data_IF_229462419370
#
_entry.id   IF_229462419370
#
_cell.length_a   1.000
_cell.length_b   1.000
_cell.length_c   1.000
_cell.angle_alpha   90.00
_cell.angle_beta   90.00
_cell.angle_gamma   90.00
#
_symmetry.space_group_name_H-M   'P 1'
#
loop_
_entity.id
_entity.type
_entity.pdbx_description
1 polymer ?
#
# COMPACT_ATOMS: atom_id res chain seq x y z
N UNK A 1 -21.43 5.19 25.07
CA UNK A 1 -21.78 4.75 23.71
C UNK A 1 -20.50 3.88 22.89
N UNK A 2 -20.31 2.90 23.02
CA UNK A 2 -19.75 2.30 21.51
C UNK A 2 -19.90 2.29 20.05
N UNK A 3 -19.68 2.86 19.43
CA UNK A 3 -19.98 2.29 17.53
C UNK A 3 -20.01 1.20 17.48
N UNK A 4 -19.93 -0.13 17.60
CA UNK A 4 -19.98 -1.10 16.61
C UNK A 4 -19.54 -1.44 15.37
N UNK A 5 -18.56 -1.21 15.13
CA UNK A 5 -17.66 -1.16 14.05
C UNK A 5 -17.92 -2.80 13.17
N UNK A 6 -18.93 -3.03 12.50
CA UNK A 6 -19.28 -4.22 11.68
C UNK A 6 -18.50 -4.23 10.53
N UNK A 7 -18.04 -3.59 9.86
CA UNK A 7 -16.84 -3.49 8.83
C UNK A 7 -15.73 -3.85 8.85
N UNK A 8 -15.11 -4.34 10.17
CA UNK A 8 -13.79 -4.80 9.85
C UNK A 8 -14.31 -6.56 10.44
N UNK A 9 -13.58 -7.20 9.49
CA UNK A 9 -13.50 -8.71 9.32
C UNK A 9 -13.23 -9.29 10.15
N UNK A 10 -11.82 -8.62 11.29
CA UNK A 10 -11.51 -8.65 12.40
C UNK A 10 -11.19 -7.11 12.97
N UNK A 11 -11.81 -7.28 14.55
CA UNK A 11 -11.84 -6.61 15.25
C UNK A 11 -9.76 -6.39 15.69
N UNK A 12 -9.44 -6.88 14.93
CA UNK A 12 -8.17 -7.39 15.35
C UNK A 12 -6.94 -6.20 14.89
N UNK A 13 -7.28 -5.08 15.69
CA UNK A 13 -6.15 -4.09 15.83
C UNK A 13 -4.63 -4.82 15.47
N UNK A 14 -3.58 -5.15 14.42
CA UNK A 14 -2.37 -5.62 14.43
C UNK A 14 -2.00 -5.62 16.18
N UNK A 15 -2.00 -6.29 16.79
CA UNK A 15 -1.21 -6.00 18.34
C UNK A 15 0.28 -6.47 18.32
N UNK A 16 0.84 -5.75 17.39
CA UNK A 16 2.16 -6.42 17.28
C UNK A 16 3.23 -5.41 16.15
N UNK A 17 4.47 -5.02 16.13
CA UNK A 17 4.89 -3.89 15.45
C UNK A 17 4.89 -3.95 13.83
N UNK A 18 5.65 -3.51 12.88
CA UNK A 18 5.47 -3.14 11.30
C UNK A 18 5.68 -4.38 10.22
N UNK A 19 5.73 -5.76 10.40
CA UNK A 19 5.72 -6.22 10.15
C UNK A 19 4.57 -7.28 10.54
N UNK A 20 4.39 -7.43 12.01
CA UNK A 20 2.44 -7.93 11.96
C UNK A 20 1.63 -7.42 11.22
N UNK A 21 1.41 -6.22 11.37
CA UNK A 21 0.56 -5.16 10.23
C UNK A 21 1.26 -5.60 8.99
N UNK A 22 1.87 -5.77 8.32
CA UNK A 22 2.45 -5.79 7.29
C UNK A 22 1.33 -6.92 6.44
N UNK A 23 1.82 -7.84 7.60
CA UNK A 23 1.56 -9.32 7.48
C UNK A 23 -0.28 -9.45 7.01
N UNK A 24 -1.16 -8.72 8.10
CA UNK A 24 -1.86 -8.69 8.26
C UNK A 24 -2.48 -7.73 6.90
N UNK A 25 -2.14 -6.63 6.49
CA UNK A 25 -2.07 -5.44 5.46
C UNK A 25 -2.19 -7.23 4.04
N UNK A 26 -1.64 -8.12 4.07
CA UNK A 26 -0.95 -8.31 2.99
C UNK A 26 -2.41 -9.63 2.37
N UNK A 27 -2.67 -10.40 3.73
CA UNK A 27 -3.69 -11.24 4.11
C UNK A 27 -4.99 -10.90 3.91
N UNK A 28 -5.25 -9.35 4.19
CA UNK A 28 -6.69 -8.66 3.69
C UNK A 28 -6.04 -7.65 2.58
N UNK A 29 -5.34 -7.75 1.64
CA UNK A 29 -4.93 -7.25 0.77
C UNK A 29 -5.75 -7.67 -0.39
N UNK A 30 -7.04 -7.42 -0.02
CA UNK A 30 -8.27 -7.09 -0.98
C UNK A 30 -8.62 -5.67 -1.31
N UNK A 31 -7.88 -5.31 -2.80
CA UNK A 31 -8.34 -4.25 -3.46
C UNK A 31 -10.11 -4.09 -3.33
N UNK A 32 -10.56 -4.18 -2.35
CA UNK A 32 -12.03 -4.30 -2.22
C UNK A 32 -13.01 -3.36 -1.98
N UNK A 33 -13.95 -2.87 -2.49
CA UNK A 33 -14.33 -1.76 -2.59
C UNK A 33 -15.35 -1.78 -1.46
N UNK A 34 -14.74 -0.93 -0.12
CA UNK A 34 -15.71 -1.13 1.02
C UNK A 34 -16.85 0.17 0.83
N UNK A 35 -18.13 -0.86 1.00
CA UNK A 35 -19.48 -0.23 0.46
C UNK A 35 -20.24 -0.40 2.06
N UNK A 36 -19.93 0.75 2.57
CA UNK A 36 -20.90 1.09 3.30
C UNK A 36 -22.48 1.32 3.32
N UNK A 37 -23.67 0.44 3.83
CA UNK A 37 -24.70 0.92 3.53
C UNK A 37 -25.36 1.43 4.98
N UNK A 38 -25.67 3.03 4.78
CA UNK A 38 -26.26 3.31 6.00
C UNK A 38 -27.74 3.22 5.68
N UNK A 39 -28.65 2.46 7.33
CA UNK A 39 -29.72 2.34 7.30
C UNK A 39 -30.02 3.23 8.61
N UNK A 40 -30.39 4.51 8.21
CA UNK A 40 -31.49 5.08 9.31
C UNK A 40 -32.79 5.25 9.32
N UNK A 41 -33.48 4.80 10.77
CA UNK A 41 -34.26 4.54 10.64
C UNK A 41 -34.91 5.58 11.50
N UNK A 42 -35.75 6.49 11.20
CA UNK A 42 -35.86 7.51 12.49
C UNK A 42 -37.84 7.24 12.38
N UNK A 43 -38.59 8.01 13.70
CA UNK A 43 -40.05 7.97 14.04
C UNK A 43 -40.30 7.00 14.09
N UNK A 44 -41.75 6.89 14.84
CA UNK A 44 -42.84 5.64 15.41
C UNK A 44 -43.44 4.79 14.44
N UNK A 45 -42.92 5.38 13.13
CA UNK A 45 -43.53 4.90 11.51
C UNK A 45 -42.82 4.07 11.11
N UNK A 46 -41.42 3.99 11.75
CA UNK A 46 -40.57 2.55 11.08
C UNK A 46 -40.45 3.27 9.24
N UNK A 47 -40.42 4.47 9.10
CA UNK A 47 -40.10 4.92 7.61
C UNK A 47 -38.59 4.98 7.72
N UNK A 48 -37.94 4.25 6.82
CA UNK A 48 -36.19 3.93 6.36
C UNK A 48 -36.28 4.98 5.64
N UNK A 49 -35.04 5.73 5.84
CA UNK A 49 -34.54 6.20 4.75
C UNK A 49 -34.16 5.36 3.45
N UNK A 50 -33.97 6.01 2.14
CA UNK A 50 -33.06 4.87 1.11
C UNK A 50 -31.47 4.63 1.89
N UNK A 51 -31.05 3.71 1.56
CA UNK A 51 -29.88 2.79 2.04
C UNK A 51 -28.96 3.76 1.41
N UNK A 52 -28.18 5.00 1.66
CA UNK A 52 -27.18 5.51 0.70
C UNK A 52 -25.78 4.54 1.07
N UNK A 53 -25.65 4.42 -0.13
CA UNK A 53 -24.27 3.48 -0.15
C UNK A 53 -22.76 4.30 -0.54
N UNK A 54 -22.15 4.14 0.58
CA UNK A 54 -20.77 4.84 0.74
C UNK A 54 -19.83 3.79 0.09
N UNK A 55 -19.12 4.72 -0.95
CA UNK A 55 -18.06 3.80 -1.12
C UNK A 55 -16.66 4.19 -0.80
N UNK A 56 -15.71 3.63 -0.08
CA UNK A 56 -14.20 3.94 -0.31
C UNK A 56 -13.10 2.86 -0.18
N UNK A 57 -12.02 3.44 -0.63
CA UNK A 57 -10.99 2.85 -1.30
C UNK A 57 -9.80 2.94 0.21
N UNK A 58 -9.66 1.64 1.07
CA UNK A 58 -8.69 1.93 1.74
C UNK A 58 -7.16 1.32 1.25
N UNK A 59 -6.35 2.20 1.21
CA UNK A 59 -4.90 2.51 0.55
C UNK A 59 -4.04 1.40 1.82
N UNK A 60 -3.56 0.18 1.66
CA UNK A 60 -2.84 0.34 2.80
C UNK A 60 -1.14 0.57 2.65
N UNK A 61 -0.79 1.53 3.73
CA UNK A 61 0.17 2.52 3.60
C UNK A 61 1.52 1.98 3.68
N UNK A 62 1.52 0.85 4.52
CA UNK A 62 2.93 0.11 4.68
C UNK A 62 3.29 -0.75 3.60
N UNK A 63 2.13 -1.26 3.00
CA UNK A 63 2.57 -1.85 1.67
C UNK A 63 3.26 -0.80 0.42
N UNK A 64 2.64 0.45 0.73
CA UNK A 64 3.30 1.86 -0.15
C UNK A 64 4.51 1.90 0.27
N UNK A 65 5.04 1.94 1.25
CA UNK A 65 6.01 2.28 1.96
C UNK A 65 7.17 1.09 1.45
N UNK A 66 6.98 0.28 1.18
CA UNK A 66 7.85 -0.79 0.71
C UNK A 66 8.02 -0.74 -0.83
N UNK A 67 7.37 -0.25 -1.72
CA UNK A 67 6.81 -0.48 -2.81
C UNK A 67 8.10 1.39 -3.08
N UNK A 68 7.81 2.33 -2.56
CA UNK A 68 8.83 2.66 -2.75
C UNK A 68 10.20 2.91 -2.06
N UNK A 69 10.64 2.40 -1.20
CA UNK A 69 11.73 1.60 -0.69
C UNK A 69 12.68 0.83 -2.35
N UNK A 70 11.59 -0.07 -2.52
CA UNK A 70 12.57 -1.29 -3.45
C UNK A 70 12.10 -0.19 -5.23
N UNK A 71 11.88 0.91 -5.21
CA UNK A 71 11.99 1.41 -6.05
C UNK A 71 13.04 2.66 -6.08
N UNK A 72 13.51 3.01 -5.35
CA UNK A 72 14.39 3.50 -4.91
C UNK A 72 15.69 3.20 -4.57
N UNK A 73 16.18 1.43 -4.20
CA UNK A 73 16.53 0.45 -4.24
C UNK A 73 16.67 0.17 -5.58
N UNK A 74 15.97 0.31 -6.20
CA UNK A 74 16.32 -0.09 -7.79
C UNK A 74 16.92 0.79 -8.77
N UNK A 75 16.31 1.89 -9.13
CA UNK A 75 16.97 3.30 -9.33
C UNK A 75 18.66 3.48 -9.35
N UNK A 76 18.85 3.41 -7.89
CA UNK A 76 20.27 3.69 -7.30
C UNK A 76 20.88 2.42 -7.61
N UNK A 77 20.78 1.34 -7.55
CA UNK A 77 21.10 0.23 -8.06
C UNK A 77 21.45 0.29 -9.63
N UNK A 78 20.82 0.50 -10.45
CA UNK A 78 20.65 1.12 -12.21
C UNK A 78 21.65 1.82 -12.36
N UNK A 79 21.40 3.22 -11.45
CA UNK A 79 22.88 4.19 -11.41
C UNK A 79 24.34 3.64 -11.04
N UNK A 80 24.13 2.95 -10.16
CA UNK A 80 25.55 2.07 -9.72
C UNK A 80 26.15 1.44 -10.99
N UNK A 81 24.91 0.56 -11.47
CA UNK A 81 25.56 -0.62 -12.36
C UNK A 81 25.95 0.31 -14.02
N UNK A 82 24.90 1.04 -14.53
CA UNK A 82 25.48 2.14 -15.49
C UNK A 82 27.09 2.71 -15.18
N UNK A 83 27.31 3.14 -14.46
CA UNK A 83 28.56 3.82 -13.42
C UNK A 83 29.70 3.07 -13.88
N UNK A 84 29.17 1.96 -13.02
CA UNK A 84 30.25 0.56 -13.41
C UNK A 84 30.74 0.57 -14.88
N UNK A 85 29.85 0.07 -15.63
CA UNK A 85 29.95 -0.10 -16.62
C UNK A 85 30.75 0.94 -17.64
N UNK A 86 30.21 2.24 -17.48
CA UNK A 86 31.02 3.49 -18.54
C UNK A 86 32.43 3.20 -17.92
N UNK A 87 32.52 3.50 -16.42
CA UNK A 87 34.08 3.61 -16.37
C UNK A 87 34.71 2.24 -16.78
N UNK A 88 34.53 1.10 -17.55
CA UNK A 88 35.10 0.02 -17.50
C UNK A 88 35.04 0.22 -19.14
N UNK A 89 34.45 1.11 -19.40
CA UNK A 89 34.47 1.01 -21.02
C UNK A 89 35.24 2.50 -21.20
N UNK A 90 35.63 3.19 -20.49
CA UNK A 90 36.44 4.35 -20.59
C UNK A 90 37.71 4.34 -20.26
N UNK A 91 38.12 3.59 -19.20
CA UNK A 91 39.69 2.87 -18.78
C UNK A 91 39.89 1.97 -20.02
N UNK A 92 38.95 0.87 -20.57
CA UNK A 92 39.41 0.49 -22.47
C UNK A 92 39.89 1.40 -23.21
N UNK A 93 39.50 2.40 -22.93
CA UNK A 93 39.44 3.21 -24.41
C UNK A 93 40.97 3.74 -24.52
N UNK A 94 41.61 4.65 -22.98
CA UNK A 94 42.32 4.79 -22.41
C UNK A 94 43.53 4.18 -22.74
N UNK A 95 43.62 2.44 -22.73
CA UNK A 95 44.37 2.02 -22.58
C UNK A 95 45.28 1.74 -24.17
N UNK A 96 44.33 1.52 -25.05
CA UNK A 96 44.56 1.58 -26.08
C UNK A 96 44.95 2.67 -26.90
N UNK A 97 44.47 3.79 -26.71
CA UNK A 97 44.92 5.10 -26.98
C UNK A 97 46.45 5.51 -26.93
N UNK A 98 47.27 4.24 -25.60
CA UNK A 98 48.33 4.60 -25.17
C UNK A 98 49.34 3.65 -25.66
N UNK A 99 49.41 2.54 -26.51
CA UNK A 99 49.24 1.69 -27.45
C UNK A 99 49.86 2.02 -28.47
#
# INVERSE_FOLDING_TARGET
RRLNTWWAKSNDVAEGGFMAGLTNEWRNFALVKYTATVNAKYGEQNKAFEAKTVSFWVIPWRMLLILIVLLAIFILGMKMYNKAIVNAALNKKSLNKKK
#
